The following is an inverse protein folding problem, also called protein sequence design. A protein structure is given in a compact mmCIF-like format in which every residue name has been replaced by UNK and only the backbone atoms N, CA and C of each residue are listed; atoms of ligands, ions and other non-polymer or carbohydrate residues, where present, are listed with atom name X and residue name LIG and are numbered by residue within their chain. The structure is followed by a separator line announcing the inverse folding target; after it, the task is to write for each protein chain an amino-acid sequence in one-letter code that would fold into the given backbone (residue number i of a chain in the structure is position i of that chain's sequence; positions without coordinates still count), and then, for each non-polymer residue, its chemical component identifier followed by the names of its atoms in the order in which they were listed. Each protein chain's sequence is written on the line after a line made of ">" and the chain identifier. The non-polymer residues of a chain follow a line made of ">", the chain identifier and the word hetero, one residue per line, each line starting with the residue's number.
data_IF_547366839447
#
_entry.id   IF_547366839447
#
_cell.length_a   1.000
_cell.length_b   1.000
_cell.length_c   1.000
_cell.angle_alpha   90.00
_cell.angle_beta   90.00
_cell.angle_gamma   90.00
#
_symmetry.space_group_name_H-M   'P 1'
#
loop_
_entity.id
_entity.type
_entity.pdbx_description
1 polymer ?
#
# COMPACT_ATOMS: atom_id res chain seq x y z
N UNK A 1 -23.59 18.49 0.98
CA UNK A 1 -23.73 16.79 1.07
C UNK A 1 -21.94 16.83 2.42
N UNK A 2 -22.72 15.68 3.70
CA UNK A 2 -21.25 15.73 4.39
C UNK A 2 -20.69 14.43 3.90
N UNK A 3 -19.55 14.15 3.28
CA UNK A 3 -19.05 13.20 3.01
C UNK A 3 -18.33 12.14 4.06
N UNK A 4 -18.69 11.21 4.06
CA UNK A 4 -18.92 10.05 5.33
C UNK A 4 -17.79 9.34 5.07
N UNK A 5 -16.88 9.39 4.20
CA UNK A 5 -15.81 8.39 3.91
C UNK A 5 -14.38 8.61 4.82
N UNK A 6 -14.85 7.90 5.63
CA UNK A 6 -13.81 8.08 6.86
C UNK A 6 -12.21 7.05 6.40
N UNK A 7 -11.62 8.10 5.51
CA UNK A 7 -10.07 7.79 4.83
C UNK A 7 -9.07 7.43 6.11
N UNK A 8 -9.59 6.65 6.87
CA UNK A 8 -8.63 6.01 8.28
C UNK A 8 -7.81 5.19 7.43
N UNK A 9 -7.45 4.31 6.96
CA UNK A 9 -7.05 3.34 5.98
C UNK A 9 -7.04 4.36 4.63
N UNK A 10 -5.07 4.38 4.20
CA UNK A 10 -5.35 4.57 2.81
C UNK A 10 -5.26 3.36 2.00
N UNK A 11 -5.04 2.49 2.46
CA UNK A 11 -4.60 0.97 1.65
C UNK A 11 -4.06 0.01 2.52
N UNK A 12 -4.65 -1.39 2.21
CA UNK A 12 -4.22 -2.40 2.69
C UNK A 12 -3.25 -3.38 1.49
N UNK A 13 -2.26 -3.62 2.02
CA UNK A 13 -1.30 -4.09 0.94
C UNK A 13 -0.64 -5.77 2.25
N UNK A 14 -0.52 -6.84 0.81
CA UNK A 14 -0.39 -8.11 1.83
C UNK A 14 0.94 -8.30 0.81
N UNK A 15 2.22 -9.03 1.23
CA UNK A 15 3.30 -9.12 0.97
C UNK A 15 3.93 -10.07 1.11
N UNK A 16 4.71 -10.95 0.50
CA UNK A 16 5.34 -12.35 0.60
C UNK A 16 6.51 -11.96 1.01
N UNK A 17 7.39 -12.82 1.70
CA UNK A 17 8.51 -12.58 2.72
C UNK A 17 9.78 -11.61 1.40
N UNK A 18 9.77 -11.75 0.30
CA UNK A 18 10.56 -11.27 -0.76
C UNK A 18 10.01 -9.58 -1.45
N UNK A 19 8.72 -9.30 -0.93
CA UNK A 19 8.60 -8.26 -0.97
C UNK A 19 7.06 -7.64 -2.14
N UNK A 20 7.01 -9.51 -3.02
CA UNK A 20 6.07 -9.13 -3.84
C UNK A 20 4.88 -9.42 -3.18
N UNK A 21 3.90 -8.82 -4.50
CA UNK A 21 2.61 -8.24 -4.27
C UNK A 21 1.87 -9.64 -4.02
N UNK A 22 1.16 -9.80 -3.26
CA UNK A 22 0.09 -11.54 -3.08
C UNK A 22 -1.16 -10.74 -3.04
N UNK A 23 -1.23 -9.43 -2.27
CA UNK A 23 -2.94 -8.33 -2.84
C UNK A 23 -2.56 -6.62 -1.91
N UNK A 24 -3.18 -6.19 -3.07
CA UNK A 24 -3.30 -4.92 -2.77
C UNK A 24 -4.86 -4.15 -3.21
N UNK A 25 -5.20 -3.37 -2.03
CA UNK A 25 -6.18 -2.19 -2.24
C UNK A 25 -5.91 -1.40 -1.54
N UNK A 26 -6.18 0.11 -3.05
CA UNK A 26 -6.09 1.31 -2.62
C UNK A 26 -7.56 2.03 -2.92
N UNK A 27 -7.84 2.65 -2.09
CA UNK A 27 -8.70 3.82 -1.38
C UNK A 27 -9.06 4.83 -1.73
N UNK A 28 -7.69 5.41 -1.80
CA UNK A 28 -7.63 7.27 -3.05
C UNK A 28 -7.19 7.27 -3.43
N UNK A 29 -6.59 8.06 -4.22
CA UNK A 29 -5.58 8.64 -5.03
C UNK A 29 -4.35 8.86 -4.68
N UNK A 30 -3.89 8.65 -3.77
CA UNK A 30 -2.43 8.92 -3.59
C UNK A 30 -1.47 8.35 -4.43
N UNK A 31 -2.06 6.57 -4.97
CA UNK A 31 -0.93 5.95 -5.79
C UNK A 31 -1.83 5.10 -7.22
N UNK A 32 -2.23 6.35 -7.68
CA UNK A 32 -3.00 6.55 -8.99
C UNK A 32 -2.63 5.37 -9.79
N UNK A 33 -1.25 5.32 -10.20
CA UNK A 33 -0.86 4.23 -11.23
C UNK A 33 -0.18 3.18 -10.37
N UNK A 34 -0.34 2.00 -11.09
CA UNK A 34 0.65 0.60 -10.63
C UNK A 34 1.62 0.76 -10.54
N UNK A 35 2.71 1.79 -11.25
CA UNK A 35 4.20 1.97 -10.81
C UNK A 35 3.98 2.69 -9.85
N UNK A 36 3.41 3.72 -9.54
CA UNK A 36 3.80 4.06 -8.08
C UNK A 36 3.41 3.55 -6.96
N UNK A 37 2.04 2.76 -7.13
CA UNK A 37 2.41 1.66 -6.23
C UNK A 37 3.31 0.55 -5.47
N UNK A 38 3.98 0.12 -6.72
CA UNK A 38 5.27 -0.59 -6.60
C UNK A 38 5.71 -0.18 -5.91
N UNK A 39 6.14 1.20 -6.27
CA UNK A 39 7.11 2.03 -5.55
C UNK A 39 7.22 2.54 -4.29
N UNK A 40 5.59 2.51 -3.52
CA UNK A 40 5.27 2.72 -2.64
C UNK A 40 5.72 1.55 -1.54
N UNK A 41 5.12 0.56 -2.45
CA UNK A 41 4.91 -0.72 -1.60
C UNK A 41 6.53 -1.35 -1.52
N UNK A 42 7.27 -1.27 -2.17
CA UNK A 42 8.43 -1.56 -2.21
C UNK A 42 9.75 -0.76 -1.03
N UNK A 43 9.59 0.80 -0.97
CA UNK A 43 9.90 1.30 -0.12
C UNK A 43 9.24 1.05 1.34
N UNK A 44 7.78 0.33 1.21
CA UNK A 44 7.19 0.04 2.50
C UNK A 44 7.78 -1.27 3.43
N UNK A 45 7.94 -2.55 2.16
CA UNK A 45 9.15 -3.51 2.39
C UNK A 45 10.15 -3.28 3.01
N UNK A 46 11.02 -2.36 2.32
CA UNK A 46 12.15 -2.05 2.67
C UNK A 46 12.28 -1.58 3.94
N UNK A 47 11.27 -1.04 4.51
CA UNK A 47 11.08 0.08 6.25
C UNK A 47 10.76 -1.09 7.07
N UNK A 48 9.65 -2.03 6.26
CA UNK A 48 9.12 -3.08 7.92
C UNK A 48 9.53 -4.32 7.66
N UNK A 49 10.63 -5.14 6.57
CA UNK A 49 11.23 -6.41 6.42
C UNK A 49 11.83 -6.13 7.95
N UNK A 50 12.03 -7.35 8.20
CA UNK A 50 12.44 -7.58 9.77
C UNK A 50 14.02 -7.39 9.24
N UNK A 51 15.11 -6.91 10.31
CA UNK A 51 16.76 -6.79 10.27
C UNK A 51 16.86 -9.03 10.62
N UNK A 52 17.18 -9.46 10.13
CA UNK A 52 17.27 -10.69 10.09
C UNK A 52 18.86 -11.01 10.41
#
# INVERSE_FOLDING_TARGET
>A
MVNLSLYTVKSVVVLDSEGNRILAKYYGSDYSTPKEQKVFERGLFDKTKRAT
#
